data_IF_854584846755
#
_entry.id   IF_854584846755
#
_cell.length_a   1.000
_cell.length_b   1.000
_cell.length_c   1.000
_cell.angle_alpha   90.00
_cell.angle_beta   90.00
_cell.angle_gamma   90.00
#
_symmetry.space_group_name_H-M   'P 1'
#
loop_
_entity.id
_entity.type
_entity.pdbx_description
1 polymer ?
#
# COMPACT_ATOMS: atom_id res chain seq x y z
N UNK A 1 9.48 11.33 14.98
CA UNK A 1 8.62 11.61 14.70
C UNK A 1 7.71 10.56 14.37
N UNK A 2 6.43 10.44 14.89
CA UNK A 2 5.64 9.20 14.88
C UNK A 2 5.00 9.73 13.50
N UNK A 3 5.13 8.21 12.81
CA UNK A 3 4.79 8.49 11.47
C UNK A 3 3.03 8.01 11.07
N UNK A 4 2.50 9.52 10.57
CA UNK A 4 1.38 9.60 10.31
C UNK A 4 0.69 8.02 9.51
N UNK A 5 -0.29 7.62 10.73
CA UNK A 5 -1.18 6.89 9.66
C UNK A 5 -2.43 6.73 9.04
N UNK A 6 -2.17 6.23 7.78
CA UNK A 6 -2.98 6.37 6.62
C UNK A 6 -4.37 6.11 6.97
N UNK A 7 -5.83 6.82 6.32
CA UNK A 7 -6.94 7.15 6.81
C UNK A 7 -7.87 5.56 6.32
N UNK A 8 -8.10 5.21 7.79
CA UNK A 8 -8.86 4.00 7.43
C UNK A 8 -9.83 4.19 5.89
N UNK A 9 -10.48 5.27 5.87
CA UNK A 9 -11.55 5.57 4.33
C UNK A 9 -11.19 6.70 3.72
N UNK A 10 -10.60 6.87 2.61
CA UNK A 10 -10.31 8.15 2.00
C UNK A 10 -9.02 8.16 2.00
N UNK A 11 -8.27 9.66 1.28
CA UNK A 11 -7.31 9.33 0.80
C UNK A 11 -6.28 10.47 2.18
N UNK A 12 -4.86 10.37 2.25
CA UNK A 12 -4.29 11.24 3.32
C UNK A 12 -4.51 10.60 4.49
N UNK A 13 -3.81 11.12 5.23
CA UNK A 13 -3.50 10.44 6.92
C UNK A 13 -4.14 10.91 7.93
N UNK A 14 -4.43 10.34 9.17
CA UNK A 14 -5.11 10.53 9.95
C UNK A 14 -5.33 12.06 10.91
N UNK A 15 -6.40 13.33 10.63
CA UNK A 15 -5.97 14.23 10.94
C UNK A 15 -5.48 15.24 9.95
N UNK A 16 -5.55 14.62 8.88
CA UNK A 16 -5.41 15.27 7.83
C UNK A 16 -6.61 15.47 7.34
N UNK A 17 -7.25 16.95 6.66
CA UNK A 17 -9.04 16.97 6.00
C UNK A 17 -9.48 18.36 5.96
N UNK A 18 -10.20 18.55 5.06
CA UNK A 18 -11.27 19.92 5.85
C UNK A 18 -11.76 19.53 7.53
N UNK A 19 -11.68 21.34 7.53
CA UNK A 19 -12.29 21.47 9.01
C UNK A 19 -14.18 21.41 8.61
N UNK A 20 -14.66 21.39 9.55
CA UNK A 20 -16.47 21.11 9.45
C UNK A 20 -16.82 22.38 8.53
N UNK A 21 -16.35 23.87 8.66
CA UNK A 21 -16.85 24.78 7.97
C UNK A 21 -16.38 24.87 6.60
N UNK A 22 -15.31 24.42 6.49
CA UNK A 22 -14.83 24.25 5.19
C UNK A 22 -15.14 23.14 4.36
N UNK A 23 -15.77 22.19 4.69
CA UNK A 23 -16.44 21.10 4.08
C UNK A 23 -18.12 21.53 4.15
N UNK A 24 -18.30 22.05 4.82
CA UNK A 24 -19.65 22.96 4.64
C UNK A 24 -19.23 23.82 3.70
N UNK A 25 -18.70 24.41 3.48
CA UNK A 25 -18.66 25.63 2.33
C UNK A 25 -18.10 24.50 0.81
N UNK A 26 -17.87 23.81 1.13
CA UNK A 26 -17.42 23.00 -0.42
C UNK A 26 -18.52 21.97 -0.94
N UNK A 27 -19.67 21.88 0.62
CA UNK A 27 -20.85 21.08 -0.10
C UNK A 27 -21.84 21.71 -0.24
N UNK A 28 -21.90 23.11 -0.06
CA UNK A 28 -22.69 23.91 -0.38
C UNK A 28 -22.59 24.65 -2.10
N UNK A 29 -21.37 24.76 -2.16
CA UNK A 29 -21.06 25.06 -3.81
C UNK A 29 -21.27 24.13 -4.48
N UNK A 30 -21.52 22.54 -4.11
CA UNK A 30 -21.15 21.50 -5.25
C UNK A 30 -23.06 21.54 -5.08
N UNK A 31 -23.80 21.74 -4.10
CA UNK A 31 -25.22 21.74 -4.17
C UNK A 31 -25.85 22.43 -5.07
N UNK A 32 -24.79 24.04 -4.64
CA UNK A 32 -25.54 25.17 -5.63
C UNK A 32 -25.66 24.91 -7.13
N UNK A 33 -23.99 24.54 -7.42
CA UNK A 33 -23.66 24.22 -8.72
C UNK A 33 -24.09 22.89 -9.55
N UNK A 34 -24.81 21.71 -9.25
CA UNK A 34 -25.36 20.38 -10.01
C UNK A 34 -26.95 20.80 -9.61
N UNK A 35 -27.23 21.87 -8.52
CA UNK A 35 -28.86 21.66 -8.22
C UNK A 35 -29.37 20.39 -7.30
N UNK A 36 -28.04 19.81 -6.29
CA UNK A 36 -28.82 19.00 -5.41
C UNK A 36 -29.38 19.43 -4.56
N UNK A 37 -30.79 18.76 -4.45
CA UNK A 37 -31.72 19.17 -2.82
C UNK A 37 -31.23 17.72 -2.50
N UNK A 38 -31.24 17.99 -1.19
CA UNK A 38 -31.20 17.10 -0.11
C UNK A 38 -29.93 16.68 0.06
N UNK A 39 -28.99 17.85 0.31
CA UNK A 39 -27.64 17.72 0.42
C UNK A 39 -27.11 17.22 2.17
N UNK A 40 -28.22 17.68 2.54
CA UNK A 40 -28.10 17.29 4.29
C UNK A 40 -28.15 16.24 5.02
N UNK A 41 -28.60 15.03 3.38
CA UNK A 41 -28.65 13.68 4.24
C UNK A 41 -27.42 12.85 3.97
N UNK A 42 -26.06 13.03 4.27
CA UNK A 42 -24.71 12.86 4.04
C UNK A 42 -24.62 11.70 4.76
N UNK A 43 -24.12 10.31 4.03
CA UNK A 43 -23.79 9.58 4.94
C UNK A 43 -22.25 9.43 5.62
N UNK A 44 -22.27 10.05 6.40
CA UNK A 44 -20.88 10.33 7.06
C UNK A 44 -19.77 8.84 7.07
N UNK A 45 -18.63 9.21 6.73
CA UNK A 45 -17.75 8.06 7.01
C UNK A 45 -17.91 7.29 7.87
N UNK A 46 -18.30 5.66 8.07
CA UNK A 46 -18.25 5.05 9.21
C UNK A 46 -16.66 5.18 10.19
N UNK A 47 -16.75 5.83 11.45
CA UNK A 47 -15.70 4.92 12.29
C UNK A 47 -15.32 3.42 12.43
N UNK A 48 -14.00 2.98 12.50
CA UNK A 48 -13.51 1.41 12.99
C UNK A 48 -14.59 1.27 13.60
N UNK A 49 -14.57 1.83 15.01
CA UNK A 49 -15.82 0.90 16.62
C UNK A 49 -16.89 0.76 15.77
N UNK A 50 -17.90 1.09 14.46
CA UNK A 50 -19.18 0.90 13.75
C UNK A 50 -19.14 -0.38 12.83
N UNK A 51 -17.67 -0.88 12.91
CA UNK A 51 -17.31 -2.17 11.76
C UNK A 51 -17.40 -3.40 12.91
N UNK A 52 -17.75 -4.17 12.45
CA UNK A 52 -18.04 -5.31 13.49
C UNK A 52 -17.73 -6.64 12.58
N UNK A 53 -16.10 -7.12 12.69
CA UNK A 53 -14.86 -7.76 11.80
C UNK A 53 -14.94 -9.42 12.77
N UNK A 54 -15.44 -10.59 12.03
CA UNK A 54 -15.36 -11.98 11.81
C UNK A 54 -13.55 -11.94 12.93
N UNK A 55 -13.92 -12.73 13.47
CA UNK A 55 -12.74 -12.95 14.51
C UNK A 55 -11.89 -13.54 13.47
N UNK A 56 -10.41 -13.51 13.97
CA UNK A 56 -8.90 -14.01 13.43
C UNK A 56 -9.80 -16.02 13.24
N UNK A 57 -9.22 -16.25 11.95
CA UNK A 57 -9.42 -17.73 11.98
C UNK A 57 -8.30 -18.48 12.41
N UNK A 58 -6.90 -17.87 12.59
CA UNK A 58 -5.71 -18.30 12.72
C UNK A 58 -5.04 -17.13 14.38
N UNK A 59 -4.38 -18.26 14.40
CA UNK A 59 -3.68 -17.23 15.84
C UNK A 59 -2.11 -17.03 15.27
N UNK A 60 -1.65 -15.72 15.88
CA UNK A 60 -0.07 -15.03 15.43
C UNK A 60 0.81 -16.29 16.26
N UNK A 61 1.92 -17.01 15.55
CA UNK A 61 2.76 -18.00 16.24
C UNK A 61 3.59 -17.16 16.87
N UNK A 62 4.31 -17.51 17.89
CA UNK A 62 5.16 -16.57 18.67
C UNK A 62 6.42 -16.01 17.89
N UNK A 63 7.17 -16.80 16.58
CA UNK A 63 7.89 -16.12 15.94
C UNK A 63 7.47 -14.78 15.19
N UNK A 64 6.29 -14.71 15.34
CA UNK A 64 5.98 -13.31 14.60
C UNK A 64 5.12 -12.37 15.20
N UNK A 65 4.90 -12.67 16.52
CA UNK A 65 3.99 -11.88 17.83
C UNK A 65 4.57 -10.62 17.73
N UNK A 66 5.56 -10.46 17.92
CA UNK A 66 6.56 -8.96 17.92
C UNK A 66 6.31 -7.90 16.99
N UNK A 67 5.75 -7.90 15.60
CA UNK A 67 5.28 -7.47 14.70
C UNK A 67 4.01 -7.72 13.93
N UNK A 68 3.42 -8.26 14.80
CA UNK A 68 2.30 -8.76 13.89
C UNK A 68 1.35 -8.30 14.87
N UNK A 69 -0.01 -8.08 13.98
CA UNK A 69 -1.63 -7.82 15.16
C UNK A 69 -2.73 -8.72 14.49
N UNK A 70 -3.75 -8.13 15.38
CA UNK A 70 -5.07 -8.58 15.07
C UNK A 70 -6.29 -7.81 15.68
N UNK A 71 -5.36 -6.93 16.09
CA UNK A 71 -6.48 -5.40 16.04
C UNK A 71 -7.44 -5.02 15.13
N UNK A 72 -8.33 -4.84 15.79
CA UNK A 72 -9.87 -4.38 14.47
C UNK A 72 -9.31 -2.94 13.31
N UNK A 73 -8.34 -2.33 14.20
CA UNK A 73 -7.74 -1.23 13.02
C UNK A 73 -6.85 -1.60 12.02
N UNK A 74 -6.36 -2.49 12.23
CA UNK A 74 -4.88 -2.70 11.54
C UNK A 74 -5.14 -3.71 10.44
N UNK A 75 -6.73 -4.33 11.19
CA UNK A 75 -7.04 -5.52 10.14
C UNK A 75 -7.99 -4.39 8.68
N UNK A 76 -8.93 -3.65 9.32
CA UNK A 76 -9.59 -2.44 8.43
C UNK A 76 -8.86 -2.11 7.93
N UNK A 77 -7.43 -1.28 7.97
CA UNK A 77 -6.85 -0.14 7.27
C UNK A 77 -6.25 -1.50 6.19
N UNK A 78 -6.27 -2.50 6.27
CA UNK A 78 -5.68 -3.36 5.32
C UNK A 78 -6.61 -3.91 4.48
N UNK A 79 -7.59 -4.20 4.29
CA UNK A 79 -8.52 -4.81 4.23
C UNK A 79 -8.70 -4.18 2.22
N UNK A 80 -9.14 -3.23 2.08
CA UNK A 80 -9.12 -2.40 1.05
C UNK A 80 -8.29 -1.42 0.26
N UNK A 81 -8.42 -1.39 -1.22
CA UNK A 81 -7.40 -0.20 -1.49
C UNK A 81 -7.94 0.96 -1.49
N UNK A 82 -8.33 1.86 -2.73
CA UNK A 82 -8.72 3.17 -2.59
C UNK A 82 -9.44 3.10 -4.31
N UNK A 83 -10.02 1.99 -4.53
CA UNK A 83 -11.39 2.22 -5.20
C UNK A 83 -12.30 2.33 -5.09
N UNK A 84 -13.72 2.93 -6.27
CA UNK A 84 -14.59 3.22 -5.96
C UNK A 84 -15.41 2.06 -5.24
N UNK A 85 -15.48 0.64 -5.64
CA UNK A 85 -16.16 -0.32 -5.21
C UNK A 85 -15.85 -0.33 -3.36
N UNK A 86 -14.38 -0.13 -3.43
CA UNK A 86 -13.77 -0.27 -1.74
C UNK A 86 -14.37 0.64 -1.16
N UNK A 87 -14.46 2.13 -1.82
CA UNK A 87 -15.73 3.00 -0.69
C UNK A 87 -16.85 2.37 -0.53
N UNK A 88 -18.28 2.26 -1.45
CA UNK A 88 -18.92 1.48 -1.38
C UNK A 88 -19.02 0.77 0.03
N UNK A 89 -18.28 -0.86 -0.59
CA UNK A 89 -17.83 -1.28 0.61
C UNK A 89 -17.78 -0.87 2.23
N UNK A 90 -16.59 -0.24 2.09
CA UNK A 90 -16.15 0.86 3.63
C UNK A 90 -17.77 1.20 4.35
N UNK A 91 -18.40 1.71 3.50
CA UNK A 91 -19.71 2.83 3.77
C UNK A 91 -20.57 2.03 3.90
N UNK A 92 -21.06 0.71 3.28
CA UNK A 92 -21.51 -0.82 3.76
C UNK A 92 -21.12 -0.77 5.27
N UNK A 93 -20.05 -1.29 5.58
CA UNK A 93 -19.27 -1.47 6.62
C UNK A 93 -19.20 -2.97 6.30
N UNK A 94 -18.80 -3.36 5.05
CA UNK A 94 -19.22 -4.40 4.22
C UNK A 94 -17.21 -4.71 4.72
N UNK A 95 -16.35 -5.47 5.60
CA UNK A 95 -15.08 -5.78 5.44
C UNK A 95 -15.28 -7.47 5.42
N UNK A 96 -16.04 -8.22 4.80
CA UNK A 96 -15.69 -9.35 4.71
C UNK A 96 -14.86 -10.40 4.37
N UNK A 97 -13.81 -9.25 4.02
CA UNK A 97 -12.38 -10.16 3.52
C UNK A 97 -11.19 -9.14 4.48
N UNK A 98 -11.50 -8.93 5.60
CA UNK A 98 -10.87 -8.37 6.40
C UNK A 98 -9.59 -9.33 6.59
N UNK A 99 -7.93 -9.32 6.43
CA UNK A 99 -7.06 -10.12 6.76
C UNK A 99 -7.20 -10.57 7.88
N UNK A 100 -6.83 -11.73 8.46
CA UNK A 100 -6.43 -12.58 10.14
C UNK A 100 -5.65 -11.70 10.89
N UNK A 101 -4.58 -11.52 10.14
CA UNK A 101 -3.21 -10.82 10.69
C UNK A 101 -3.24 -9.87 9.59
N UNK A 102 -2.24 -8.59 10.58
CA UNK A 102 -1.33 -7.99 9.83
C UNK A 102 0.04 -7.91 10.40
N UNK A 103 0.60 -8.34 9.73
CA UNK A 103 2.59 -8.39 10.12
C UNK A 103 3.38 -7.03 9.16
N UNK A 104 4.02 -6.27 10.47
CA UNK A 104 4.75 -4.79 9.80
C UNK A 104 6.10 -4.97 10.04
N UNK A 105 6.90 -5.99 8.66
CA UNK A 105 7.98 -6.36 8.69
C UNK A 105 8.72 -4.98 8.42
N UNK A 106 10.05 -5.30 9.37
CA UNK A 106 11.22 -4.13 9.09
C UNK A 106 12.50 -4.38 8.81
N UNK A 107 12.69 -5.88 8.67
CA UNK A 107 13.58 -6.83 7.99
C UNK A 107 13.50 -7.74 6.63
N UNK A 108 14.83 -8.00 5.77
CA UNK A 108 14.01 -9.54 5.29
C UNK A 108 13.99 -10.29 6.12
N UNK A 109 14.59 -10.69 7.17
CA UNK A 109 14.59 -11.79 8.21
C UNK A 109 13.10 -11.83 8.53
N UNK A 110 12.44 -10.85 8.64
CA UNK A 110 11.06 -11.18 8.79
C UNK A 110 9.93 -11.23 7.88
N UNK A 111 10.24 -11.05 6.73
CA UNK A 111 9.70 -11.30 5.48
C UNK A 111 9.69 -12.85 5.41
N UNK A 112 10.93 -13.32 5.50
CA UNK A 112 11.34 -14.83 5.36
C UNK A 112 10.82 -15.50 6.40
N UNK A 113 10.54 -15.32 7.80
CA UNK A 113 9.66 -15.95 8.70
C UNK A 113 8.33 -15.86 8.26
N UNK A 114 7.77 -14.96 7.97
CA UNK A 114 6.41 -14.72 7.18
C UNK A 114 5.92 -16.08 5.95
N UNK A 115 6.67 -15.77 5.62
CA UNK A 115 6.62 -16.27 4.16
C UNK A 115 7.23 -17.98 4.52
N UNK A 116 8.01 -18.22 5.02
CA UNK A 116 8.39 -19.78 5.52
C UNK A 116 7.00 -20.52 6.65
N UNK A 117 6.62 -19.21 7.54
CA UNK A 117 5.38 -19.89 8.24
C UNK A 117 3.98 -20.00 7.57
N UNK A 118 3.87 -19.13 6.57
CA UNK A 118 2.76 -18.81 5.70
C UNK A 118 2.21 -20.11 4.73
N UNK A 119 3.55 -20.47 4.52
CA UNK A 119 3.69 -22.02 3.57
C UNK A 119 3.29 -22.97 4.18
N UNK A 120 3.97 -23.35 5.55
CA UNK A 120 4.03 -24.69 6.45
C UNK A 120 2.32 -24.31 6.72
N UNK A 121 1.65 -23.16 7.29
CA UNK A 121 0.16 -23.27 7.82
C UNK A 121 -0.88 -22.91 6.90
N UNK A 122 -0.68 -23.21 5.22
CA UNK A 122 -1.49 -22.95 4.29
C UNK A 122 -2.22 -21.38 4.29
N UNK A 123 -1.88 -20.62 4.71
CA UNK A 123 -1.95 -19.06 5.01
C UNK A 123 -1.70 -18.43 3.61
N UNK A 124 -2.66 -17.53 2.92
CA UNK A 124 -2.39 -16.44 1.78
C UNK A 124 -1.92 -15.19 2.47
N UNK A 125 -0.64 -14.74 2.10
CA UNK A 125 0.24 -13.34 2.23
C UNK A 125 -0.39 -12.81 1.12
N UNK A 126 -0.61 -11.67 1.34
CA UNK A 126 -1.25 -10.49 0.93
C UNK A 126 -0.35 -9.26 0.87
N UNK A 127 1.05 -9.04 0.06
CA UNK A 127 2.08 -7.80 -0.01
C UNK A 127 1.05 -6.48 0.27
N UNK A 128 1.14 -5.40 1.31
CA UNK A 128 0.84 -3.93 1.17
C UNK A 128 2.07 -3.52 1.57
N UNK A 129 1.63 -1.88 0.53
CA UNK A 129 2.64 -1.30 0.61
C UNK A 129 1.96 0.23 1.35
N UNK A 130 1.69 1.14 0.55
CA UNK A 130 0.95 2.25 0.69
C UNK A 130 -0.65 2.38 0.50
N UNK A 131 -1.45 0.77 0.31
CA UNK A 131 -2.90 0.74 0.44
C UNK A 131 -3.33 1.98 -0.74
N UNK A 132 -2.71 1.87 -1.77
CA UNK A 132 -2.81 2.45 -3.09
C UNK A 132 -4.00 2.47 -4.31
N UNK A 133 -4.09 1.16 -4.15
CA UNK A 133 -4.27 0.26 -4.88
C UNK A 133 -6.18 0.77 -5.81
N UNK A 134 -6.47 0.53 -7.07
CA UNK A 134 -7.43 1.41 -7.51
C UNK A 134 -8.10 -0.14 -8.39
N UNK A 135 -7.60 -1.49 -8.24
CA UNK A 135 -7.78 -2.55 -8.96
C UNK A 135 -7.64 -3.70 -7.87
N UNK A 136 -8.21 -3.40 -6.45
CA UNK A 136 -8.28 -4.47 -5.39
C UNK A 136 -7.06 -5.52 -5.37
N UNK A 137 -6.21 -5.13 -5.68
CA UNK A 137 -4.55 -5.77 -5.59
C UNK A 137 -4.50 -6.68 -3.85
N UNK A 138 -4.50 -5.44 -3.09
CA UNK A 138 -4.38 -5.86 -1.61
C UNK A 138 -5.34 -5.91 -1.00
N UNK A 139 -7.24 -6.89 -1.57
CA UNK A 139 -7.90 -6.92 -0.91
C UNK A 139 -7.82 -8.92 -0.65
N UNK A 140 -7.80 -9.06 0.31
CA UNK A 140 -7.53 -10.54 1.25
C UNK A 140 -8.23 -11.78 0.48
N UNK A 141 -9.22 -11.54 -0.75
CA UNK A 141 -10.50 -12.46 -1.35
C UNK A 141 -9.81 -13.73 -1.92
N UNK A 142 -8.97 -14.33 -0.91
CA UNK A 142 -8.25 -15.60 -1.64
C UNK A 142 -9.60 -17.05 -1.95
N UNK A 143 -10.51 -16.91 -1.59
CA UNK A 143 -11.35 -18.25 -0.86
C UNK A 143 -11.08 -18.74 0.07
N UNK A 144 -11.62 -19.93 -0.17
CA UNK A 144 -11.79 -20.99 1.11
C UNK A 144 -10.63 -22.02 1.18
N UNK A 145 -9.69 -21.83 -0.30
CA UNK A 145 -8.68 -22.87 0.04
C UNK A 145 -7.24 -22.53 1.01
N UNK A 146 -7.53 -21.56 1.95
CA UNK A 146 -6.24 -21.37 2.74
C UNK A 146 -6.82 -21.36 3.99
N UNK A 147 -6.06 -21.33 5.13
CA UNK A 147 -6.43 -21.78 6.47
C UNK A 147 -6.95 -19.92 7.18
N UNK A 148 -6.41 -19.30 6.41
CA UNK A 148 -6.26 -17.87 6.66
C UNK A 148 -5.83 -16.78 5.79
N UNK A 149 -5.73 -15.68 6.15
CA UNK A 149 -5.14 -14.31 5.32
C UNK A 149 -3.96 -13.67 6.33
N UNK A 150 -3.16 -13.09 6.14
CA UNK A 150 -2.09 -12.42 6.40
C UNK A 150 -1.60 -11.50 5.43
N UNK A 151 -2.03 -10.15 5.61
CA UNK A 151 -1.79 -8.74 4.97
C UNK A 151 -0.19 -8.33 5.70
N UNK A 152 1.06 -8.68 5.12
CA UNK A 152 2.64 -8.31 5.21
C UNK A 152 2.76 -6.85 4.75
N UNK A 153 2.70 -5.62 5.52
CA UNK A 153 3.13 -4.20 5.48
C UNK A 153 4.51 -4.52 5.51
N UNK A 154 5.05 -3.73 4.35
CA UNK A 154 6.64 -3.59 4.00
C UNK A 154 6.96 -1.92 4.22
N UNK A 155 5.81 -1.24 4.73
CA UNK A 155 6.37 0.50 5.07
C UNK A 155 7.76 0.42 5.64
N UNK A 156 7.97 -0.64 6.33
CA UNK A 156 9.14 -0.60 6.83
C UNK A 156 10.32 -0.80 6.49
N UNK A 157 10.24 -1.43 5.50
CA UNK A 157 11.54 -1.51 4.54
C UNK A 157 11.37 -0.48 3.69
N UNK A 158 12.14 1.04 4.46
CA UNK A 158 11.77 1.82 3.60
C UNK A 158 13.36 2.74 3.54
N UNK A 159 14.27 2.51 3.42
CA UNK A 159 15.87 2.43 3.61
C UNK A 159 15.72 2.75 2.11
N UNK A 160 16.81 4.27 1.52
CA UNK A 160 17.91 4.44 0.21
C UNK A 160 19.04 3.55 0.94
N UNK A 161 19.69 2.63 0.33
CA UNK A 161 20.90 1.57 0.49
C UNK A 161 22.09 2.21 0.07
N UNK A 162 21.76 2.92 -1.27
CA UNK A 162 22.82 3.62 -2.27
C UNK A 162 22.38 4.10 -3.12
N UNK A 163 23.40 5.39 -3.21
CA UNK A 163 23.11 6.56 -4.19
C UNK A 163 24.52 6.76 -4.77
N UNK A 164 24.56 6.16 -6.39
CA UNK A 164 25.53 6.44 -7.57
C UNK A 164 25.33 7.56 -8.39
N UNK A 165 26.00 8.59 -7.90
CA UNK A 165 26.05 9.74 -8.79
C UNK A 165 26.31 9.71 -10.03
N UNK A 166 26.99 8.77 -10.53
CA UNK A 166 27.93 8.54 -12.16
C UNK A 166 26.91 8.13 -12.76
N UNK A 167 26.25 6.95 -12.53
CA UNK A 167 25.09 6.14 -12.76
C UNK A 167 24.07 7.08 -13.01
N UNK A 168 23.74 7.87 -11.98
CA UNK A 168 22.48 8.31 -11.51
C UNK A 168 21.33 7.04 -10.96
N UNK A 169 22.08 6.10 -10.28
CA UNK A 169 21.03 4.80 -9.83
C UNK A 169 21.00 5.23 -8.41
N UNK A 170 19.94 4.45 -7.98
CA UNK A 170 20.26 4.48 -6.41
C UNK A 170 19.28 2.94 -6.08
N UNK A 171 19.71 2.50 -5.20
CA UNK A 171 19.19 1.03 -4.44
C UNK A 171 18.28 1.56 -3.23
N UNK A 172 17.15 0.89 -3.31
CA UNK A 172 16.12 1.63 -2.39
C UNK A 172 15.25 0.14 -1.75
N UNK A 173 14.62 0.21 -0.77
CA UNK A 173 14.04 -1.22 -0.34
C UNK A 173 12.47 -0.20 -0.85
N UNK A 174 11.70 -1.90 -1.09
CA UNK A 174 10.57 -1.41 -2.01
C UNK A 174 8.98 -1.23 -1.05
N UNK A 175 9.39 -0.82 0.50
CA UNK A 175 8.43 -0.21 0.99
C UNK A 175 8.77 1.66 1.39
N UNK A 176 9.84 1.89 0.84
CA UNK A 176 9.81 3.59 0.82
C UNK A 176 8.51 4.36 0.04
N UNK A 177 8.05 5.70 0.47
CA UNK A 177 7.32 6.02 -0.13
C UNK A 177 8.12 7.17 -0.79
N UNK A 178 6.80 7.86 -1.83
CA UNK A 178 7.42 8.64 -2.96
C UNK A 178 8.01 9.59 -2.50
N UNK A 179 7.46 10.49 -1.43
CA UNK A 179 8.06 11.76 -0.84
C UNK A 179 9.39 11.31 -0.30
N UNK A 180 9.46 10.27 0.68
CA UNK A 180 10.75 10.10 1.30
C UNK A 180 12.14 9.48 0.21
N UNK A 181 11.77 9.52 -1.14
CA UNK A 181 12.49 8.88 -2.53
C UNK A 181 12.92 10.35 -2.30
N UNK A 182 12.14 10.95 -2.98
CA UNK A 182 12.38 12.37 -3.57
C UNK A 182 13.34 13.04 -2.56
N UNK A 183 12.81 13.34 -1.49
CA UNK A 183 13.41 14.00 0.09
C UNK A 183 15.13 13.77 0.33
N UNK A 184 15.11 11.99 -0.14
CA UNK A 184 16.51 11.29 0.01
C UNK A 184 17.83 11.61 -1.40
N UNK A 185 16.77 11.68 -2.76
CA UNK A 185 17.54 12.25 -3.58
C UNK A 185 17.55 13.65 -4.17
N UNK A 186 17.27 14.77 -3.19
CA UNK A 186 16.88 15.89 -3.94
C UNK A 186 18.67 16.58 -3.32
N UNK A 187 19.11 15.82 -2.03
CA UNK A 187 20.47 16.68 -2.01
C UNK A 187 21.82 16.12 -2.59
N UNK A 188 21.39 15.24 -3.78
CA UNK A 188 22.40 14.59 -4.70
C UNK A 188 21.56 15.31 -6.09
N UNK A 189 21.15 16.55 -5.65
CA UNK A 189 20.63 16.50 -7.16
C UNK A 189 20.18 16.03 -8.05
N UNK A 190 19.43 14.76 -7.55
CA UNK A 190 18.95 13.89 -8.47
C UNK A 190 17.33 13.97 -7.93
N UNK A 191 16.46 13.22 -8.78
CA UNK A 191 14.69 12.87 -8.92
C UNK A 191 14.44 11.45 -9.74
N UNK A 192 13.51 10.99 -9.24
CA UNK A 192 12.68 9.77 -10.07
C UNK A 192 12.22 10.32 -10.99
N UNK A 193 11.30 11.30 -10.63
CA UNK A 193 10.68 11.94 -12.14
C UNK A 193 8.83 11.04 -12.01
N UNK A 194 8.89 10.19 -11.13
CA UNK A 194 7.71 9.37 -11.05
C UNK A 194 6.98 9.85 -10.44
N UNK A 195 5.73 10.49 -10.59
CA UNK A 195 4.83 11.32 -9.78
C UNK A 195 3.65 10.75 -10.20
N UNK A 196 2.95 9.48 -9.30
CA UNK A 196 1.74 8.92 -9.67
C UNK A 196 0.46 9.89 -8.38
N UNK A 197 -0.58 9.47 -8.89
CA UNK A 197 -1.60 10.47 -8.35
C UNK A 197 -1.48 10.11 -6.96
N UNK A 198 -1.24 8.80 -6.41
CA UNK A 198 -1.20 8.32 -5.31
C UNK A 198 0.09 8.97 -4.26
N UNK A 199 0.61 10.07 -4.70
CA UNK A 199 2.76 10.00 -4.95
C UNK A 199 2.85 10.09 -3.11
N UNK A 200 1.55 10.59 -2.35
CA UNK A 200 1.90 10.59 -0.83
C UNK A 200 1.86 9.00 0.00
N UNK A 201 1.26 7.96 -0.51
CA UNK A 201 0.86 6.70 0.07
C UNK A 201 1.94 5.94 -1.07
N UNK A 202 1.68 6.08 -2.37
CA UNK A 202 2.79 4.75 -2.95
C UNK A 202 3.88 4.52 -2.62
N UNK A 203 4.33 3.20 -2.27
CA UNK A 203 5.20 2.81 -2.39
C UNK A 203 6.41 2.13 -3.76
N UNK A 204 7.52 2.14 -3.38
CA UNK A 204 8.40 1.97 -4.69
C UNK A 204 8.14 0.54 -5.32
N UNK A 205 7.73 -0.60 -4.19
CA UNK A 205 7.69 -1.71 -4.75
C UNK A 205 6.17 -1.90 -5.27
N UNK A 206 5.17 -1.04 -4.33
CA UNK A 206 3.88 -1.05 -5.08
C UNK A 206 4.23 -1.00 -6.97
N UNK A 207 4.34 0.69 -6.81
CA UNK A 207 4.09 1.01 -8.19
C UNK A 207 5.37 0.36 -9.35
N UNK A 208 6.55 -0.98 -8.64
CA UNK A 208 7.04 -1.50 -9.75
C UNK A 208 5.71 -2.85 -10.04
N UNK A 209 5.63 -3.53 -9.13
CA UNK A 209 4.85 -4.62 -9.49
C UNK A 209 2.99 -3.74 -10.02
N UNK A 210 3.00 -2.65 -9.86
CA UNK A 210 1.57 -2.75 -10.62
C UNK A 210 2.07 -1.88 -11.92
N UNK A 211 3.18 -1.76 -12.21
CA UNK A 211 3.74 -0.57 -13.48
C UNK A 211 3.03 0.82 -13.25
N UNK A 212 3.34 1.17 -12.80
CA UNK A 212 2.48 2.28 -12.38
C UNK A 212 3.05 3.29 -13.65
N UNK A 213 2.25 3.99 -13.41
CA UNK A 213 2.65 5.26 -14.54
C UNK A 213 1.90 6.81 -13.95
N UNK A 214 3.16 7.33 -14.17
CA UNK A 214 2.74 8.67 -13.14
C UNK A 214 2.64 10.38 -14.29
N UNK A 215 2.02 10.97 -13.92
CA UNK A 215 1.59 12.37 -14.32
C UNK A 215 2.20 12.47 -16.06
N UNK A 216 3.62 12.05 -15.66
CA UNK A 216 4.97 12.09 -16.80
C UNK A 216 4.82 11.02 -17.84
N UNK A 217 4.33 10.30 -17.48
CA UNK A 217 4.51 9.07 -18.30
C UNK A 217 4.37 8.71 -19.87
N UNK A 218 3.54 9.96 -20.73
CA UNK A 218 3.47 10.13 -21.87
C UNK A 218 4.83 10.64 -22.60
N UNK A 219 5.95 11.48 -21.73
CA UNK A 219 7.10 12.05 -21.77
C UNK A 219 8.10 11.29 -21.34
N UNK A 220 8.15 10.55 -20.27
CA UNK A 220 8.97 9.98 -19.02
C UNK A 220 9.15 8.75 -19.25
N UNK A 221 7.90 8.05 -19.42
CA UNK A 221 7.97 6.28 -19.49
C UNK A 221 6.81 5.60 -17.95
N UNK A 222 7.06 4.64 -18.26
CA UNK A 222 6.69 3.98 -17.03
C UNK A 222 7.20 3.51 -15.72
N UNK A 223 7.22 3.53 -14.32
CA UNK A 223 8.22 2.69 -13.50
C UNK A 223 8.91 2.19 -13.91
N UNK A 224 9.15 1.07 -14.77
CA UNK A 224 9.57 -0.06 -15.06
C UNK A 224 10.88 0.44 -15.98
N UNK A 225 10.61 0.90 -17.05
CA UNK A 225 11.97 1.76 -17.53
C UNK A 225 12.69 2.32 -16.91
N UNK A 226 12.43 2.53 -15.38
CA UNK A 226 13.22 2.99 -14.41
C UNK A 226 14.05 1.79 -13.83
N UNK A 227 13.83 1.00 -14.23
CA UNK A 227 14.09 -0.06 -12.88
C UNK A 227 15.23 -0.80 -13.30
N UNK A 228 16.23 -0.98 -13.40
CA UNK A 228 17.61 -1.72 -13.47
C UNK A 228 17.64 -3.13 -12.87
N UNK A 229 17.24 -3.18 -11.61
CA UNK A 229 17.35 -4.48 -11.31
C UNK A 229 16.58 -4.64 -9.99
N UNK A 230 15.98 -6.17 -9.77
CA UNK A 230 14.84 -6.22 -8.36
C UNK A 230 15.58 -7.26 -7.60
N UNK A 231 15.55 -6.74 -6.27
CA UNK A 231 15.50 -8.14 -5.23
C UNK A 231 14.52 -8.48 -4.77
N UNK A 232 13.94 -9.81 -4.82
CA UNK A 232 12.58 -10.02 -4.87
C UNK A 232 12.54 -11.49 -3.71
N UNK A 233 11.74 -11.37 -2.26
CA UNK A 233 11.76 -12.32 -1.42
C UNK A 233 10.38 -13.31 -1.98
N UNK A 234 10.61 -14.68 -2.06
CA UNK A 234 9.68 -15.44 -2.62
C UNK A 234 9.26 -16.76 -1.58
N UNK A 235 8.52 -17.49 -1.30
CA UNK A 235 8.14 -18.58 -0.76
C UNK A 235 9.07 -19.75 -1.10
N UNK A 236 9.63 -19.39 -2.52
CA UNK A 236 10.71 -20.89 -3.07
C UNK A 236 12.49 -20.08 -2.97
N UNK A 237 12.80 -18.75 -1.87
CA UNK A 237 13.59 -18.26 -2.01
C UNK A 237 13.89 -16.66 -2.31
N UNK A 238 14.93 -16.07 -2.47
CA UNK A 238 15.60 -14.86 -2.66
C UNK A 238 16.04 -14.64 -4.35
N UNK A 239 14.78 -14.14 -5.00
CA UNK A 239 15.20 -13.98 -6.85
C UNK A 239 15.72 -12.57 -6.64
N UNK A 240 17.18 -12.47 -7.18
CA UNK A 240 17.51 -11.23 -7.77
C UNK A 240 17.90 -11.25 -9.15
N UNK A 241 16.92 -10.70 -9.86
CA UNK A 241 16.99 -10.27 -11.31
C UNK A 241 16.96 -8.88 -11.58
N UNK A 242 18.13 -9.32 -12.43
CA UNK A 242 18.90 -7.85 -13.14
C UNK A 242 17.75 -7.84 -14.97
N UNK A 243 16.92 -6.87 -14.74
CA UNK A 243 16.71 -6.15 -15.96
C UNK A 243 17.44 -6.00 -17.11
N UNK A 244 18.31 -6.79 -17.24
CA UNK A 244 19.98 -6.81 -18.18
C UNK A 244 19.34 -7.42 -19.54
N UNK A 245 18.21 -7.53 -19.66
CA UNK A 245 17.76 -8.54 -20.85
C UNK A 245 16.93 -8.31 -22.51
N UNK A 246 17.18 -6.60 -22.38
CA UNK A 246 15.94 -6.51 -23.39
C UNK A 246 16.83 -6.69 -24.81
N UNK A 247 18.39 -6.63 -24.65
CA UNK A 247 18.96 -6.89 -25.64
C UNK A 247 19.58 -8.21 -26.25
N UNK A 248 19.00 -9.32 -25.13
CA UNK A 248 19.44 -11.03 -25.68
C UNK A 248 18.92 -11.47 -26.49
N UNK A 249 17.31 -10.45 -26.74
CA UNK A 249 16.60 -11.37 -27.97
C UNK A 249 17.01 -10.88 -29.39
N UNK A 250 17.94 -10.08 -29.54
CA UNK A 250 18.12 -9.24 -30.89
C UNK A 250 19.24 -9.80 -31.44
N UNK A 251 19.94 -11.03 -30.98
CA UNK A 251 20.77 -11.86 -31.43
C UNK A 251 20.32 -13.21 -31.71
#
# INVERSE_FOLDING_TARGET
MIAKRPKFCGWGYEGDGLTQEEREMVLGRYAERFGLEGFENFINTPSPDQVDLHASRIEIPAALASFSSIANIDRLTHTYGKSFPDYVRIYDKNFTNAPDIVAYATSEDQVDAVLDWATSANVAVIPFGGGSSVVGGIEPAVGSKFAGTLSLDLTGLNQILEIDETSRAARMQGGIRCPDIENGLRPHGLTMRHFPQSFDLATLGGMIATRSGGHFATLYTHIDDFVESTRMMTPAGVMDCLLYTSDAADE
#
